data_IF_448326597727
#
_entry.id   IF_448326597727
#
_cell.length_a   1.000
_cell.length_b   1.000
_cell.length_c   1.000
_cell.angle_alpha   90.00
_cell.angle_beta   90.00
_cell.angle_gamma   90.00
#
_symmetry.space_group_name_H-M   'P 1'
#
loop_
_entity.id
_entity.type
_entity.pdbx_description
1 polymer ?
#
# COMPACT_ATOMS: atom_id res chain seq x y z
N UNK A 1 -20.77 -9.18 1.94
CA UNK A 1 -22.10 -8.80 1.32
C UNK A 1 -22.84 -9.86 1.09
N UNK A 2 -22.42 -11.28 0.41
CA UNK A 2 -23.44 -11.74 -0.22
C UNK A 2 -23.89 -12.95 1.16
N UNK A 3 -22.82 -13.33 1.89
CA UNK A 3 -23.37 -13.76 2.82
C UNK A 3 -24.15 -13.21 4.23
N UNK A 4 -24.09 -12.13 4.52
CA UNK A 4 -24.94 -11.23 5.17
C UNK A 4 -26.04 -11.20 4.24
N UNK A 5 -26.53 -11.09 3.19
CA UNK A 5 -27.70 -11.16 2.74
C UNK A 5 -28.28 -12.41 2.19
N UNK A 6 -27.46 -13.57 2.51
CA UNK A 6 -28.29 -14.88 2.57
C UNK A 6 -28.04 -15.45 4.11
N UNK A 7 -27.61 -14.74 5.24
CA UNK A 7 -27.39 -15.22 6.32
C UNK A 7 -26.71 -16.11 7.23
N UNK A 8 -25.59 -16.21 5.77
CA UNK A 8 -24.55 -16.85 6.16
C UNK A 8 -23.60 -16.72 7.14
N UNK A 9 -24.25 -17.36 8.85
CA UNK A 9 -23.38 -16.26 9.76
C UNK A 9 -21.78 -16.95 9.26
N UNK A 10 -21.15 -17.94 9.52
CA UNK A 10 -20.28 -18.59 9.31
C UNK A 10 -18.92 -17.72 8.61
N UNK A 11 -19.68 -18.20 7.25
CA UNK A 11 -19.07 -17.31 5.98
C UNK A 11 -18.67 -15.58 6.34
N UNK A 12 -19.51 -15.58 6.68
CA UNK A 12 -19.65 -13.96 7.52
C UNK A 12 -18.87 -13.85 8.10
N UNK A 13 -18.62 -14.52 9.42
CA UNK A 13 -17.69 -14.05 10.27
C UNK A 13 -16.25 -14.01 9.93
N UNK A 14 -16.04 -15.68 9.56
CA UNK A 14 -14.74 -15.84 8.89
C UNK A 14 -14.22 -14.14 7.78
N UNK A 15 -15.32 -13.93 7.09
CA UNK A 15 -14.16 -12.92 6.04
C UNK A 15 -14.34 -11.91 6.66
N UNK A 16 -14.97 -11.54 7.90
CA UNK A 16 -15.16 -10.36 8.61
C UNK A 16 -13.70 -10.38 9.22
N UNK A 17 -13.36 -11.37 9.74
CA UNK A 17 -11.76 -11.97 10.84
C UNK A 17 -10.86 -11.57 9.71
N UNK A 18 -10.49 -12.28 8.36
CA UNK A 18 -9.65 -12.00 7.64
C UNK A 18 -9.38 -11.07 7.24
N UNK A 19 -10.52 -9.92 6.71
CA UNK A 19 -10.70 -8.49 6.49
C UNK A 19 -9.82 -7.79 7.02
N UNK A 20 -10.50 -8.10 8.53
CA UNK A 20 -9.67 -7.17 9.92
C UNK A 20 -8.18 -7.58 9.95
N UNK A 21 -8.21 -8.83 10.21
CA UNK A 21 -6.65 -9.04 10.00
C UNK A 21 -5.41 -9.06 9.26
N UNK A 22 -6.00 -8.72 7.65
CA UNK A 22 -5.30 -8.08 6.76
C UNK A 22 -4.14 -6.84 6.73
N UNK A 23 -4.87 -5.67 6.94
CA UNK A 23 -4.78 -4.12 7.04
C UNK A 23 -5.43 -3.37 8.07
N UNK A 24 -5.02 -2.89 9.10
CA UNK A 24 -5.30 -1.92 10.04
C UNK A 24 -6.41 -0.88 8.95
N UNK A 25 -6.23 -0.19 7.87
CA UNK A 25 -7.33 0.77 7.71
C UNK A 25 -8.69 0.05 6.86
N UNK A 26 -8.33 -1.32 6.88
CA UNK A 26 -9.42 -2.14 5.84
C UNK A 26 -10.44 -1.63 7.14
N UNK A 27 -10.38 -1.57 8.83
CA UNK A 27 -11.03 -1.36 9.73
C UNK A 27 -12.37 -0.27 9.37
N UNK A 28 -11.78 0.72 8.82
CA UNK A 28 -12.54 1.91 8.15
C UNK A 28 -13.70 1.07 7.03
N UNK A 29 -13.33 0.79 6.06
CA UNK A 29 -14.10 0.54 5.02
C UNK A 29 -15.75 -0.93 5.92
N UNK A 30 -14.68 -1.84 6.44
CA UNK A 30 -15.54 -2.63 7.71
C UNK A 30 -16.43 -1.95 8.49
N UNK A 31 -16.49 -0.85 9.35
CA UNK A 31 -17.28 0.05 9.80
C UNK A 31 -18.37 0.47 9.15
N UNK A 32 -17.85 1.27 7.76
CA UNK A 32 -18.57 1.52 7.07
C UNK A 32 -19.99 0.50 5.90
N UNK A 33 -19.03 -0.70 5.86
CA UNK A 33 -20.41 -1.74 6.01
C UNK A 33 -21.19 -2.44 6.53
N UNK A 34 -20.75 -1.70 7.61
CA UNK A 34 -21.87 -2.78 9.35
C UNK A 34 -23.10 -1.45 9.12
N UNK A 35 -22.77 -0.06 8.66
CA UNK A 35 -23.41 1.07 8.63
C UNK A 35 -24.41 0.91 7.43
N UNK A 36 -23.94 0.11 5.91
CA UNK A 36 -24.57 -0.15 4.85
C UNK A 36 -25.74 -1.53 5.38
N UNK A 37 -25.39 -2.27 6.07
CA UNK A 37 -25.63 -3.61 6.76
C UNK A 37 -27.68 -3.20 7.19
N UNK A 38 -26.77 -1.75 8.55
CA UNK A 38 -27.67 -1.41 8.99
C UNK A 38 -28.99 -0.98 8.48
N UNK A 39 -28.15 0.33 7.61
CA UNK A 39 -29.73 0.97 7.26
C UNK A 39 -30.10 0.19 5.64
N UNK A 40 -28.91 -0.21 4.58
CA UNK A 40 -29.91 -0.40 3.82
C UNK A 40 -30.49 -1.87 3.27
N UNK A 41 -29.36 -2.80 4.25
CA UNK A 41 -30.27 -4.44 4.61
C UNK A 41 -30.88 -4.73 5.47
N UNK A 42 -31.14 -4.03 6.17
CA UNK A 42 -31.50 -4.10 7.42
C UNK A 42 -31.10 -5.12 7.94
N UNK A 43 -29.86 -5.77 8.32
CA UNK A 43 -29.09 -6.49 9.11
C UNK A 43 -28.77 -6.24 10.16
N UNK A 44 -29.76 -5.58 11.21
CA UNK A 44 -29.21 -5.53 12.76
C UNK A 44 -28.20 -5.72 13.37
N UNK A 45 -28.63 -7.09 13.53
CA UNK A 45 -27.26 -7.47 14.51
C UNK A 45 -25.87 -7.80 13.96
N UNK A 46 -25.71 -8.55 12.08
CA UNK A 46 -24.37 -8.23 11.24
C UNK A 46 -24.15 -7.29 11.59
N UNK A 47 -24.98 -5.85 11.12
CA UNK A 47 -24.21 -4.72 10.44
C UNK A 47 -24.15 -4.13 12.14
N UNK A 48 -24.47 -4.51 13.14
CA UNK A 48 -24.06 -3.97 14.54
C UNK A 48 -22.83 -4.65 14.70
N UNK A 49 -22.72 -6.07 14.80
CA UNK A 49 -21.49 -6.72 14.84
C UNK A 49 -19.90 -6.01 13.71
N UNK A 50 -20.19 -5.77 13.46
CA UNK A 50 -19.58 -5.08 11.80
C UNK A 50 -18.98 -3.74 12.34
N UNK A 51 -20.17 -2.87 12.46
CA UNK A 51 -19.79 -1.45 12.81
C UNK A 51 -18.74 -1.81 14.21
N UNK A 52 -19.05 -2.32 15.29
CA UNK A 52 -18.01 -2.40 16.30
C UNK A 52 -17.60 -2.75 16.01
N UNK A 53 -16.89 -4.24 15.40
CA UNK A 53 -15.72 -4.79 15.37
C UNK A 53 -14.88 -3.53 14.32
N UNK A 54 -15.71 -3.08 13.04
CA UNK A 54 -14.37 -2.10 12.98
C UNK A 54 -14.16 -0.80 13.65
N UNK A 55 -14.80 -0.39 14.31
CA UNK A 55 -14.46 0.88 15.10
C UNK A 55 -13.51 0.33 16.12
N UNK A 56 -13.38 -1.03 17.02
CA UNK A 56 -13.02 -1.01 17.79
C UNK A 56 -11.19 -1.55 17.31
N UNK A 57 -11.19 -2.36 16.60
CA UNK A 57 -10.10 -2.90 15.04
C UNK A 57 -9.39 -1.83 15.16
N UNK A 58 -10.08 -0.51 14.11
CA UNK A 58 -9.46 0.88 13.96
C UNK A 58 -8.79 1.18 15.54
N UNK A 59 -9.31 1.36 16.35
CA UNK A 59 -8.67 1.78 17.98
C UNK A 59 -7.48 0.85 17.87
N UNK A 60 -7.84 -0.20 18.31
CA UNK A 60 -6.56 -1.43 18.82
C UNK A 60 -5.61 -1.55 18.06
N UNK A 61 -5.78 -1.30 16.85
CA UNK A 61 -4.94 -1.23 15.75
C UNK A 61 -3.72 0.05 15.77
N UNK A 62 -4.44 1.48 15.83
CA UNK A 62 -3.63 2.33 15.87
C UNK A 62 -3.17 2.98 16.74
N UNK A 63 -3.88 2.62 17.96
CA UNK A 63 -3.39 3.16 19.36
C UNK A 63 -2.66 2.01 20.06
N UNK A 64 -3.20 0.92 20.04
CA UNK A 64 -2.17 -0.40 20.64
C UNK A 64 -1.07 -1.19 19.78
N UNK A 65 -1.75 -1.92 18.80
CA UNK A 65 -0.55 -2.76 17.97
C UNK A 65 0.35 -1.67 17.46
N UNK A 66 0.02 -0.88 16.78
CA UNK A 66 0.98 -0.05 15.86
C UNK A 66 2.40 1.07 17.08
N UNK A 67 1.57 1.84 18.10
CA UNK A 67 3.20 2.02 18.17
C UNK A 67 3.44 1.12 19.73
N UNK A 68 2.99 -0.18 20.03
CA UNK A 68 3.81 -0.79 20.87
C UNK A 68 4.68 -1.42 19.74
N UNK A 69 4.69 -1.74 18.28
CA UNK A 69 5.70 -2.78 17.65
C UNK A 69 6.11 -1.76 16.72
N UNK A 70 6.09 -0.25 16.83
CA UNK A 70 7.29 0.97 15.85
C UNK A 70 7.53 2.00 16.68
N UNK A 71 7.47 1.83 17.56
CA UNK A 71 7.67 3.41 19.01
C UNK A 71 7.19 4.29 18.21
N UNK A 72 6.32 4.51 17.16
CA UNK A 72 5.82 5.74 16.53
C UNK A 72 4.21 5.76 16.45
N UNK A 73 3.66 7.26 15.90
CA UNK A 73 2.27 6.75 15.59
C UNK A 73 1.86 6.24 14.07
N UNK A 74 0.90 5.79 14.12
CA UNK A 74 0.64 5.33 12.56
C UNK A 74 1.15 6.09 11.39
N UNK A 75 1.83 5.57 10.44
CA UNK A 75 2.53 6.31 9.37
C UNK A 75 1.40 7.17 8.32
N UNK A 76 0.20 6.82 8.47
CA UNK A 76 -0.58 8.12 8.62
C UNK A 76 -0.61 9.34 9.02
N UNK A 77 -0.35 9.21 10.08
CA UNK A 77 0.16 10.79 11.09
C UNK A 77 0.73 11.89 10.20
N UNK A 78 2.16 11.27 9.73
CA UNK A 78 2.68 12.05 8.74
C UNK A 78 2.03 12.31 7.26
N UNK A 79 1.10 11.34 6.88
CA UNK A 79 0.22 11.98 5.47
C UNK A 79 -1.03 13.17 5.57
N UNK A 80 -1.00 13.11 6.48
CA UNK A 80 -2.01 14.50 7.33
C UNK A 80 -1.72 15.10 8.14
N UNK A 81 -0.22 15.34 8.48
CA UNK A 81 0.23 16.59 9.68
C UNK A 81 -0.28 18.06 9.52
N UNK A 82 -0.42 18.06 8.53
CA UNK A 82 -1.85 19.75 7.86
C UNK A 82 -2.99 19.24 8.85
N UNK A 83 -3.68 18.51 9.52
CA UNK A 83 -4.80 18.05 9.92
C UNK A 83 -3.91 17.82 11.16
N UNK A 84 -2.66 17.73 12.05
CA UNK A 84 -2.63 17.08 13.33
C UNK A 84 -1.01 16.02 13.62
N UNK A 85 -0.58 15.76 14.61
CA UNK A 85 -0.07 15.40 15.05
C UNK A 85 -0.11 13.80 15.79
N UNK A 86 -1.11 13.73 15.54
CA UNK A 86 -2.06 11.96 16.24
C UNK A 86 -2.95 12.12 15.52
N UNK A 87 -3.37 10.49 15.13
CA UNK A 87 -5.09 10.01 15.09
C UNK A 87 -6.11 10.82 15.32
N UNK A 88 -6.17 11.20 17.10
CA UNK A 88 -7.01 12.00 17.65
C UNK A 88 -7.58 13.02 16.83
N UNK A 89 -6.09 14.02 16.97
CA UNK A 89 -5.98 15.38 16.14
C UNK A 89 -6.51 15.36 15.16
N UNK A 90 -6.33 14.47 13.79
CA UNK A 90 -6.49 14.54 12.34
C UNK A 90 -8.23 14.32 12.64
N UNK A 91 -8.64 13.11 13.47
CA UNK A 91 -10.02 13.06 13.22
C UNK A 91 -10.56 14.24 13.60
N UNK A 92 -10.17 15.21 14.99
CA UNK A 92 -10.84 16.02 15.65
C UNK A 92 -10.93 17.21 14.22
N UNK A 93 -9.65 17.28 13.64
CA UNK A 93 -9.09 18.73 12.83
C UNK A 93 -10.42 18.29 11.24
N UNK A 94 -10.75 17.41 10.66
CA UNK A 94 -11.18 16.60 10.01
C UNK A 94 -13.11 17.58 10.13
N UNK A 95 -13.22 18.03 11.28
CA UNK A 95 -15.01 18.31 11.70
C UNK A 95 -14.65 19.97 11.98
N UNK A 96 -13.24 19.89 12.49
CA UNK A 96 -12.88 21.62 12.84
C UNK A 96 -12.49 22.46 12.30
N UNK A 97 -12.00 21.84 10.58
CA UNK A 97 -10.87 22.75 10.40
C UNK A 97 -11.63 22.06 8.40
N UNK A 98 -12.92 22.53 7.94
CA UNK A 98 -13.11 21.87 6.85
C UNK A 98 -12.81 22.66 5.65
N UNK A 99 -12.37 23.98 6.11
CA UNK A 99 -11.44 25.01 4.85
C UNK A 99 -10.30 23.91 4.47
N UNK A 100 -10.03 23.39 5.22
CA UNK A 100 -8.59 22.83 5.05
C UNK A 100 -8.81 21.27 3.91
N UNK A 101 -10.07 20.47 4.36
CA UNK A 101 -10.05 19.42 3.73
C UNK A 101 -11.02 19.60 2.46
N UNK A 102 -12.01 20.88 1.98
CA UNK A 102 -12.17 21.28 0.98
C UNK A 102 -11.08 21.93 0.04
N UNK A 103 -10.17 22.36 0.41
CA UNK A 103 -9.04 22.30 -0.23
C UNK A 103 -8.34 21.42 -0.84
N UNK A 104 -8.01 20.57 -0.07
CA UNK A 104 -7.51 19.11 -0.03
C UNK A 104 -8.29 18.48 -1.23
N UNK A 105 -9.59 18.67 -1.28
CA UNK A 105 -10.45 17.91 -2.12
C UNK A 105 -10.90 18.45 -3.60
N UNK A 106 -11.05 19.55 -3.90
CA UNK A 106 -11.11 20.44 -4.53
C UNK A 106 -9.94 20.60 -5.45
N UNK A 107 -8.92 19.41 -5.84
CA UNK A 107 -7.71 19.58 -6.78
C UNK A 107 -7.92 19.31 -7.67
N UNK A 108 -6.83 19.52 -9.10
CA UNK A 108 -6.52 18.67 -10.29
C UNK A 108 -6.40 16.96 -10.05
N UNK A 109 -5.36 17.19 -9.19
CA UNK A 109 -4.70 15.84 -9.08
C UNK A 109 -5.90 14.90 -8.34
N UNK A 110 -6.96 15.29 -7.35
CA UNK A 110 -8.28 14.34 -7.37
C UNK A 110 -8.90 13.90 -8.43
N UNK A 111 -9.11 15.21 -9.47
CA UNK A 111 -9.96 14.78 -10.56
C UNK A 111 -9.19 14.55 -11.44
N UNK A 112 -8.12 13.83 -11.55
CA UNK A 112 -7.39 12.67 -12.37
C UNK A 112 -7.51 11.65 -12.09
N UNK A 113 -7.36 11.45 -10.51
CA UNK A 113 -7.02 10.21 -9.61
C UNK A 113 -8.62 9.69 -10.13
N UNK A 114 -10.31 10.65 -9.98
CA UNK A 114 -11.37 10.16 -10.22
C UNK A 114 -11.59 9.41 -11.17
N UNK A 115 -10.81 10.16 -11.97
CA UNK A 115 -11.26 9.78 -13.74
C UNK A 115 -10.42 8.38 -13.82
N UNK A 116 -8.90 8.56 -13.65
CA UNK A 116 -8.44 7.24 -13.43
C UNK A 116 -9.54 5.88 -13.25
N UNK A 117 -9.52 5.83 -11.60
CA UNK A 117 -10.07 5.39 -10.90
C UNK A 117 -11.49 4.79 -11.64
N UNK A 118 -12.62 5.99 -12.00
CA UNK A 118 -14.01 5.32 -12.71
C UNK A 118 -13.70 5.27 -14.32
N UNK A 119 -12.64 5.33 -15.08
CA UNK A 119 -12.85 5.32 -16.86
C UNK A 119 -12.85 3.92 -16.95
N UNK A 120 -12.17 3.33 -16.52
CA UNK A 120 -12.36 1.70 -16.96
C UNK A 120 -13.93 1.27 -16.46
N UNK A 121 -14.52 1.72 -15.70
CA UNK A 121 -15.94 1.54 -15.37
C UNK A 121 -17.20 2.34 -15.47
N UNK A 122 -16.71 3.56 -16.42
CA UNK A 122 -17.38 4.81 -16.22
C UNK A 122 -18.84 4.31 -17.09
N UNK A 123 -18.82 3.10 -17.40
CA UNK A 123 -19.66 2.46 -18.40
C UNK A 123 -21.06 1.78 -17.57
N UNK A 124 -21.16 1.93 -16.35
CA UNK A 124 -22.45 1.29 -15.10
C UNK A 124 -22.00 1.93 -13.85
N UNK A 125 -21.46 3.38 -14.06
CA UNK A 125 -21.57 3.95 -12.54
C UNK A 125 -22.64 4.62 -12.42
N UNK A 126 -24.15 5.02 -13.78
CA UNK A 126 -24.95 5.73 -13.27
C UNK A 126 -26.14 4.97 -13.04
N UNK A 127 -26.95 4.90 -11.92
CA UNK A 127 -28.13 4.09 -11.40
C UNK A 127 -28.65 4.30 -10.25
N UNK A 128 -29.38 3.56 -9.57
CA UNK A 128 -30.40 3.36 -8.16
C UNK A 128 -29.21 2.79 -7.00
N UNK A 129 -28.11 1.68 -7.41
CA UNK A 129 -27.28 0.65 -6.75
C UNK A 129 -26.01 1.40 -5.78
N UNK A 130 -25.97 3.03 -5.67
CA UNK A 130 -25.22 3.36 -5.32
C UNK A 130 -24.62 3.47 -3.73
N UNK A 131 -25.65 2.78 -3.32
CA UNK A 131 -26.23 2.33 -1.26
C UNK A 131 -24.75 1.13 -1.47
N UNK A 132 -24.57 0.49 -2.62
CA UNK A 132 -23.56 -0.67 -2.20
C UNK A 132 -21.84 0.07 -2.26
N UNK A 133 -21.42 1.38 -2.99
CA UNK A 133 -20.82 1.90 -3.20
C UNK A 133 -20.56 2.20 -1.19
N UNK A 134 -21.11 2.23 -0.74
CA UNK A 134 -21.02 3.04 1.04
C UNK A 134 -19.65 2.76 1.95
N UNK A 135 -19.35 1.12 1.69
CA UNK A 135 -18.04 1.09 2.38
C UNK A 135 -16.57 1.21 1.87
N UNK A 136 -16.98 1.54 0.59
CA UNK A 136 -15.81 2.22 -0.41
C UNK A 136 -15.44 3.79 0.35
N UNK A 137 -16.34 4.10 0.80
CA UNK A 137 -16.17 5.53 1.20
C UNK A 137 -15.20 6.13 2.14
N UNK A 138 -14.78 5.51 3.12
CA UNK A 138 -13.87 5.93 3.96
C UNK A 138 -12.35 6.16 2.84
N UNK A 139 -11.94 4.24 2.47
CA UNK A 139 -10.79 4.55 1.22
C UNK A 139 -10.86 5.63 0.29
N UNK A 140 -11.53 5.84 -0.18
CA UNK A 140 -11.77 7.07 -1.26
C UNK A 140 -12.03 8.60 -0.68
N UNK A 141 -12.27 8.95 0.68
CA UNK A 141 -11.98 10.43 1.14
C UNK A 141 -10.66 9.91 1.80
N UNK A 142 -10.14 9.05 2.09
CA UNK A 142 -8.69 9.17 2.93
C UNK A 142 -7.63 9.66 1.39
N UNK A 143 -7.93 8.90 0.15
CA UNK A 143 -7.23 9.26 -0.89
C UNK A 143 -7.41 10.05 -1.62
N UNK A 144 -8.07 11.28 -0.82
CA UNK A 144 -8.98 12.54 -1.97
C UNK A 144 -7.89 13.74 -1.02
N UNK A 145 -8.28 12.97 0.42
CA UNK A 145 -7.71 14.30 1.71
C UNK A 145 -6.48 14.44 1.40
N UNK A 146 -5.24 13.27 1.67
CA UNK A 146 -3.79 13.24 1.79
C UNK A 146 -3.60 14.18 0.68
N UNK A 147 -2.09 15.11 0.92
CA UNK A 147 -0.29 15.64 0.28
C UNK A 147 -0.10 14.49 -0.68
N UNK A 148 -0.32 12.70 0.00
CA UNK A 148 0.40 11.69 -0.60
C UNK A 148 0.45 11.59 -1.76
N UNK A 149 1.22 12.08 -2.85
CA UNK A 149 0.48 11.78 -4.08
C UNK A 149 0.62 9.73 -4.83
N UNK A 150 1.07 9.12 -4.03
CA UNK A 150 1.13 7.95 -4.22
C UNK A 150 -0.61 7.44 -3.69
N UNK A 151 -1.15 7.84 -2.94
CA UNK A 151 -2.60 7.62 -2.63
C UNK A 151 -3.78 8.31 -3.71
N UNK A 152 -3.22 8.53 -4.76
CA UNK A 152 -3.89 8.93 -6.12
C UNK A 152 -3.66 9.00 -7.41
N UNK A 153 -2.72 7.76 -7.49
CA UNK A 153 -2.75 6.79 -8.67
C UNK A 153 -3.41 5.42 -8.35
N UNK A 154 -3.06 4.55 -9.84
CA UNK A 154 -3.29 3.34 -10.18
C UNK A 154 -2.22 2.31 -9.90
N UNK A 155 -1.52 2.81 -9.39
CA UNK A 155 -0.15 2.11 -9.33
C UNK A 155 0.06 1.46 -8.64
N UNK A 156 -0.25 2.29 -6.90
CA UNK A 156 -0.25 1.69 -5.87
C UNK A 156 -1.32 1.05 -5.37
N UNK A 157 -1.24 0.70 -3.78
CA UNK A 157 -2.48 -0.60 -3.16
C UNK A 157 -3.53 0.38 -2.72
N UNK A 158 -3.29 1.38 -2.86
CA UNK A 158 -4.53 2.42 -2.08
C UNK A 158 -5.49 2.45 -2.79
N UNK A 159 -5.70 2.23 -3.98
CA UNK A 159 -7.35 2.49 -4.19
C UNK A 159 -8.04 0.95 -4.44
N UNK A 160 -7.00 -0.29 -4.13
CA UNK A 160 -7.57 -2.06 -3.93
C UNK A 160 -9.04 -1.89 -3.33
N UNK A 161 -9.31 -0.96 -1.62
CA UNK A 161 -10.38 -1.61 -1.32
C UNK A 161 -11.53 -0.89 -1.87
N UNK A 162 -11.35 0.10 -2.64
CA UNK A 162 -12.57 0.73 -3.25
C UNK A 162 -12.93 0.07 -4.44
N UNK A 163 -12.58 -0.72 -5.05
CA UNK A 163 -12.57 -1.58 -6.54
C UNK A 163 -13.55 -3.11 -6.24
N UNK A 164 -13.95 -3.33 -5.00
CA UNK A 164 -15.00 -4.42 -5.22
C UNK A 164 -16.40 -3.58 -5.02
N UNK A 165 -16.40 -2.77 -4.31
CA UNK A 165 -17.42 -1.85 -4.35
C UNK A 165 -18.20 -0.89 -5.37
N UNK A 166 -16.87 -0.64 -5.99
CA UNK A 166 -17.18 0.12 -7.45
C UNK A 166 -17.78 -0.79 -8.19
N UNK A 167 -17.05 -2.24 -8.42
CA UNK A 167 -17.71 -3.59 -9.18
C UNK A 167 -18.92 -3.40 -9.23
N UNK A 168 -19.15 -3.89 -7.69
CA UNK A 168 -20.66 -4.40 -7.26
C UNK A 168 -21.68 -3.20 -7.85
N UNK A 169 -21.41 -2.50 -7.85
CA UNK A 169 -22.56 -1.63 -7.78
C UNK A 169 -22.67 -1.51 -9.75
N UNK A 170 -21.28 -1.02 -10.51
CA UNK A 170 -21.68 -1.46 -12.28
C UNK A 170 -22.10 -2.94 -12.18
N UNK A 171 -21.92 -3.82 -11.78
CA UNK A 171 -22.30 -5.41 -11.93
C UNK A 171 -24.20 -5.01 -11.76
N UNK A 172 -24.73 -4.16 -10.46
CA UNK A 172 -25.94 -4.34 -10.61
C UNK A 172 -26.56 -3.46 -11.39
N UNK A 173 -25.95 -2.38 -11.84
CA UNK A 173 -26.53 -1.58 -13.01
C UNK A 173 -26.72 -1.76 -14.31
N UNK A 174 -25.84 -2.77 -14.34
CA UNK A 174 -25.88 -3.49 -15.90
C UNK A 174 -26.92 -4.70 -15.68
N UNK A 175 -27.32 -5.37 -14.49
CA UNK A 175 -27.80 -6.58 -14.69
C UNK A 175 -29.28 -5.69 -14.53
N UNK A 176 -29.62 -4.78 -14.06
CA UNK A 176 -30.86 -3.77 -13.69
C UNK A 176 -31.55 -3.09 -15.10
N UNK A 177 -30.06 -3.26 -16.21
CA UNK A 177 -29.97 -2.66 -17.46
C UNK A 177 -30.22 -1.04 -17.56
N UNK A 178 -29.78 -0.41 -15.94
CA UNK A 178 -29.75 1.21 -15.74
C UNK A 178 -28.32 1.52 -16.16
N UNK A 179 -27.21 0.44 -16.98
CA UNK A 179 -26.39 0.83 -17.40
C UNK A 179 -26.95 1.82 -19.07
N UNK A 180 -25.40 3.08 -19.32
CA UNK A 180 -25.86 3.31 -20.59
C UNK A 180 -25.10 2.07 -21.67
N UNK A 181 -24.24 1.84 -21.54
CA UNK A 181 -23.39 0.67 -22.43
C UNK A 181 -24.19 -0.51 -21.26
N UNK A 182 -24.74 -1.32 -22.45
CA UNK A 182 -25.79 -2.46 -22.42
C UNK A 182 -24.75 -3.80 -22.84
N UNK A 183 -24.14 -3.56 -24.35
CA UNK A 183 -24.13 -5.32 -25.27
C UNK A 183 -22.60 -5.14 -24.51
N UNK A 184 -22.59 -6.25 -24.37
CA UNK A 184 -21.46 -7.09 -24.04
C UNK A 184 -19.83 -6.71 -24.36
N UNK A 185 -20.56 -7.15 -25.88
CA UNK A 185 -19.00 -6.73 -26.88
C UNK A 185 -18.79 -5.69 -26.38
N UNK A 186 -18.90 -4.41 -26.31
CA UNK A 186 -19.09 -3.06 -26.20
C UNK A 186 -18.53 -3.01 -24.94
N UNK A 187 -19.03 -3.09 -24.03
CA UNK A 187 -18.13 -3.51 -22.29
C UNK A 187 -16.99 -4.08 -22.59
N UNK A 188 -16.55 -5.40 -23.21
CA UNK A 188 -15.45 -6.40 -23.29
C UNK A 188 -14.57 -5.08 -23.99
N UNK A 189 -14.96 -4.71 -25.09
CA UNK A 189 -14.05 -3.88 -25.75
C UNK A 189 -13.61 -2.38 -25.34
N UNK A 190 -14.35 -1.71 -24.56
CA UNK A 190 -14.29 -0.34 -23.81
C UNK A 190 -13.14 -0.68 -22.47
N UNK A 191 -13.03 -2.16 -21.73
CA UNK A 191 -12.80 -2.98 -21.04
C UNK A 191 -11.05 -2.86 -21.28
N UNK A 192 -11.10 -4.02 -22.80
CA UNK A 192 -9.78 -4.12 -23.79
C UNK A 192 -8.97 -2.52 -23.56
N UNK A 193 -9.82 -1.82 -24.05
CA UNK A 193 -9.02 -0.34 -24.34
C UNK A 193 -8.40 0.02 -23.46
N UNK A 194 -9.46 0.21 -22.26
CA UNK A 194 -9.22 0.75 -21.26
C UNK A 194 -7.89 0.26 -20.11
N UNK A 195 -7.55 -1.39 -20.45
CA UNK A 195 -6.79 -2.25 -19.63
C UNK A 195 -5.07 -1.73 -20.65
N UNK A 196 -5.32 -1.61 -21.87
CA UNK A 196 -4.10 -0.92 -23.24
C UNK A 196 -3.84 0.03 -22.57
N UNK A 197 -5.17 1.28 -22.73
CA UNK A 197 -4.30 2.92 -22.35
C UNK A 197 -3.92 2.66 -20.94
N UNK A 198 -4.54 2.06 -19.85
CA UNK A 198 -4.31 2.10 -18.67
C UNK A 198 -2.80 0.89 -17.77
N UNK A 199 -2.63 0.25 -18.77
CA UNK A 199 -1.40 -0.97 -18.18
C UNK A 199 0.31 -0.48 -17.80
N UNK A 200 0.13 1.03 -17.97
CA UNK A 200 1.34 1.28 -17.69
C UNK A 200 2.72 0.23 -18.16
N UNK A 201 2.54 -0.20 -19.33
CA UNK A 201 3.36 -0.95 -20.02
C UNK A 201 4.87 -0.71 -20.10
N UNK A 202 5.09 0.64 -19.92
CA UNK A 202 6.71 1.14 -20.24
C UNK A 202 7.26 0.63 -18.75
N UNK A 203 6.46 0.83 -17.69
CA UNK A 203 7.26 0.05 -16.41
C UNK A 203 7.89 -1.33 -17.16
N UNK A 204 7.08 -2.04 -17.49
CA UNK A 204 7.80 -3.44 -17.08
C UNK A 204 9.26 -3.28 -18.58
N UNK A 205 9.11 -2.65 -19.50
CA UNK A 205 10.32 -2.21 -20.21
C UNK A 205 11.48 -0.95 -19.85
N UNK A 206 10.91 -0.88 -18.71
CA UNK A 206 12.27 0.37 -18.24
C UNK A 206 13.09 -0.20 -16.92
N UNK A 207 11.17 -0.19 -16.09
CA UNK A 207 11.90 -0.35 -14.38
C UNK A 207 12.71 -1.95 -14.37
N UNK A 208 11.53 -3.07 -15.07
CA UNK A 208 12.61 -4.21 -14.85
C UNK A 208 13.45 -4.86 -15.75
N UNK A 209 12.91 -4.81 -17.39
CA UNK A 209 13.90 -5.56 -18.36
C UNK A 209 15.26 -5.14 -18.01
N UNK A 210 15.69 -3.94 -17.76
CA UNK A 210 16.74 -3.05 -18.08
C UNK A 210 17.94 -4.26 -16.58
N UNK A 211 17.37 -4.40 -15.39
CA UNK A 211 17.73 -4.95 -14.61
C UNK A 211 17.51 -6.37 -14.41
N UNK A 212 17.11 -7.01 -15.82
CA UNK A 212 16.71 -8.64 -15.91
C UNK A 212 18.15 -9.70 -15.90
N UNK A 213 19.04 -8.91 -16.57
CA UNK A 213 20.37 -9.18 -16.64
C UNK A 213 20.99 -9.75 -15.30
N UNK A 214 20.68 -8.87 -14.38
CA UNK A 214 21.29 -8.39 -12.93
C UNK A 214 20.51 -9.94 -12.00
N UNK A 215 19.30 -10.43 -12.52
CA UNK A 215 19.13 -11.48 -11.97
C UNK A 215 18.96 -12.48 -10.84
N UNK A 216 20.68 -13.24 -11.71
CA UNK A 216 21.08 -14.54 -11.61
C UNK A 216 22.02 -13.79 -10.33
N UNK A 217 22.85 -12.82 -10.54
CA UNK A 217 23.91 -12.03 -9.78
C UNK A 217 23.34 -11.99 -8.70
N UNK A 218 21.73 -11.16 -8.45
CA UNK A 218 21.03 -10.44 -7.29
C UNK A 218 20.82 -11.95 -6.03
N UNK A 219 20.43 -13.00 -7.52
CA UNK A 219 20.63 -14.76 -6.22
C UNK A 219 20.99 -14.95 -5.68
N UNK A 220 22.78 -15.04 -6.62
CA UNK A 220 23.90 -15.62 -6.11
C UNK A 220 24.08 -14.81 -4.71
N UNK A 221 24.18 -13.37 -4.57
CA UNK A 221 24.52 -12.77 -3.56
C UNK A 221 23.50 -12.69 -2.58
N UNK A 222 22.54 -12.51 -2.92
CA UNK A 222 21.29 -13.14 -1.65
C UNK A 222 21.73 -14.53 -1.05
N UNK A 223 22.00 -15.20 -1.84
CA UNK A 223 22.71 -16.74 -1.33
C UNK A 223 23.95 -16.91 -0.10
N UNK A 224 24.75 -16.27 -0.59
CA UNK A 224 25.84 -15.80 0.14
C UNK A 224 25.26 -15.01 1.59
N UNK A 225 24.59 -14.64 1.72
CA UNK A 225 23.89 -14.10 3.05
C UNK A 225 23.80 -14.86 3.73
N UNK A 226 24.86 -15.12 5.36
CA UNK A 226 24.33 -15.92 6.12
C UNK A 226 23.02 -16.07 6.91
N UNK A 227 22.60 -16.72 7.87
CA UNK A 227 20.91 -16.97 8.14
C UNK A 227 21.57 -15.85 9.07
N UNK A 228 22.49 -15.62 10.04
CA UNK A 228 22.56 -15.29 11.32
C UNK A 228 22.80 -13.94 10.74
N UNK A 229 23.54 -13.02 9.86
CA UNK A 229 24.15 -11.50 9.92
C UNK A 229 22.83 -10.95 10.39
N UNK A 230 23.20 -9.86 11.19
CA UNK A 230 22.91 -8.41 10.64
C UNK A 230 23.32 -7.59 9.18
N UNK A 231 21.84 -6.98 8.77
CA UNK A 231 22.74 -7.04 7.00
C UNK A 231 21.72 -5.41 7.19
N UNK A 232 22.77 -4.75 6.27
CA UNK A 232 22.29 -3.64 5.26
C UNK A 232 22.36 -3.63 3.95
N UNK A 233 20.96 -3.30 3.60
CA UNK A 233 21.05 -3.95 2.09
C UNK A 233 20.12 -2.99 1.02
N UNK A 234 20.18 -2.84 -0.09
CA UNK A 234 19.27 -2.05 -1.04
C UNK A 234 17.34 -2.46 -0.67
N UNK A 235 17.09 -1.70 -0.95
CA UNK A 235 15.13 -1.41 -0.51
C UNK A 235 14.62 -3.03 -1.11
N UNK A 236 14.75 -3.03 -2.37
CA UNK A 236 13.98 -4.18 -2.91
C UNK A 236 14.38 -5.67 -3.26
N UNK A 237 15.66 -5.67 -2.19
CA UNK A 237 16.45 -7.16 -1.66
C UNK A 237 15.93 -7.24 -0.57
N UNK A 238 15.26 -6.56 0.62
CA UNK A 238 14.98 -6.46 1.75
C UNK A 238 13.76 -7.70 1.99
N UNK A 239 13.06 -7.95 1.35
CA UNK A 239 11.97 -8.91 1.32
C UNK A 239 12.67 -10.42 1.16
N UNK A 240 13.81 -10.57 0.71
CA UNK A 240 14.34 -12.27 0.12
C UNK A 240 15.74 -12.51 1.75
N UNK A 241 15.09 -10.96 2.14
CA UNK A 241 16.55 -11.10 3.02
C UNK A 241 15.89 -11.04 4.33
N UNK A 242 14.52 -11.03 4.54
CA UNK A 242 13.57 -10.76 6.01
C UNK A 242 13.50 -11.85 7.03
N UNK A 243 14.23 -12.73 6.65
CA UNK A 243 14.45 -13.96 7.77
C UNK A 243 16.07 -13.82 8.60
N UNK A 244 16.45 -12.82 8.65
CA UNK A 244 17.87 -12.19 9.09
C UNK A 244 17.32 -11.72 10.49
N UNK A 245 17.91 -12.06 11.25
CA UNK A 245 17.96 -11.16 13.10
C UNK A 245 17.55 -9.58 12.82
N UNK A 246 19.08 -8.90 11.88
CA UNK A 246 19.00 -7.32 12.06
C UNK A 246 19.09 -7.19 10.78
N UNK A 247 18.24 -6.50 9.62
CA UNK A 247 17.89 -5.78 8.73
C UNK A 247 17.44 -4.15 8.51
N UNK A 248 18.40 -3.80 7.98
CA UNK A 248 18.08 -2.29 7.72
C UNK A 248 18.36 -1.92 6.53
N UNK A 249 17.78 -0.72 5.82
CA UNK A 249 17.39 -0.77 4.67
C UNK A 249 18.25 0.71 4.22
N UNK A 250 18.85 0.53 3.34
CA UNK A 250 19.85 1.69 2.42
C UNK A 250 18.92 2.41 2.23
N UNK A 251 18.10 3.07 3.11
CA UNK A 251 17.45 4.37 2.04
C UNK A 251 17.89 5.83 3.21
N UNK A 252 17.88 7.33 2.27
CA UNK A 252 18.76 8.37 2.64
C UNK A 252 18.42 8.61 3.89
N UNK A 253 16.75 7.98 4.63
CA UNK A 253 15.81 8.67 5.51
C UNK A 253 16.65 8.44 6.94
N UNK A 254 16.94 6.43 6.46
CA UNK A 254 17.59 6.34 7.81
C UNK A 254 19.61 6.71 8.07
N UNK A 255 19.92 7.24 7.02
CA UNK A 255 21.21 8.01 7.25
C UNK A 255 21.26 8.87 8.13
N UNK A 256 22.37 8.92 8.94
CA UNK A 256 23.48 8.19 8.56
C UNK A 256 23.80 7.09 9.58
N UNK A 257 24.33 5.80 8.12
CA UNK A 257 24.46 3.95 9.26
C UNK A 257 25.84 4.16 9.74
N UNK A 258 25.67 3.06 11.25
CA UNK A 258 26.50 2.90 11.97
C UNK A 258 26.54 1.69 11.53
N UNK A 259 27.80 1.68 10.56
CA UNK A 259 28.35 0.23 9.76
C UNK A 259 28.82 -0.89 11.00
N UNK A 260 29.23 -0.24 12.38
CA UNK A 260 29.63 -1.54 12.91
C UNK A 260 28.49 -1.85 13.92
N UNK A 261 26.75 -1.69 13.25
CA UNK A 261 25.60 -2.53 13.60
C UNK A 261 25.97 -3.76 12.49
N UNK A 262 26.50 -4.03 11.34
CA UNK A 262 26.12 -4.86 10.75
C UNK A 262 26.97 -6.21 10.10
N UNK A 263 26.82 -6.92 9.93
CA UNK A 263 27.90 -8.62 9.87
C UNK A 263 28.19 -8.41 7.76
N UNK A 264 27.16 -8.22 7.51
CA UNK A 264 26.78 -8.04 6.31
C UNK A 264 26.61 -6.30 5.04
N UNK A 265 26.74 -5.95 3.91
CA UNK A 265 26.26 -4.82 3.21
C UNK A 265 26.38 -5.31 1.75
N UNK A 266 24.96 -5.57 1.45
CA UNK A 266 24.50 -5.99 0.48
C UNK A 266 23.93 -5.12 -0.69
N UNK A 267 24.38 -4.74 -1.70
CA UNK A 267 23.88 -2.93 -2.48
C UNK A 267 23.97 -3.65 -4.28
N UNK A 268 22.99 -3.13 -4.08
CA UNK A 268 22.86 -3.00 -6.38
C UNK A 268 23.17 -1.63 -5.76
N UNK A 269 24.57 -1.60 -6.98
CA UNK A 269 24.97 0.21 -7.10
C UNK A 269 24.24 0.90 -8.14
N UNK A 270 23.93 -0.16 -9.21
CA UNK A 270 23.53 1.16 -10.80
C UNK A 270 22.09 0.99 -10.70
N UNK A 271 20.88 0.73 -9.15
CA UNK A 271 19.73 0.65 -8.90
C UNK A 271 19.60 1.64 -7.72
N UNK A 272 18.91 2.84 -7.44
CA UNK A 272 18.62 3.67 -6.15
C UNK A 272 17.68 2.81 -5.56
N UNK A 273 16.50 2.03 -6.32
CA UNK A 273 15.63 2.05 -5.49
C UNK A 273 14.48 3.06 -4.70
N UNK A 274 13.71 3.00 -3.92
CA UNK A 274 12.90 3.45 -3.13
C UNK A 274 13.60 4.24 -2.21
N UNK A 275 12.96 5.75 -2.27
CA UNK A 275 13.51 6.72 -1.15
C UNK A 275 15.19 6.65 -0.81
N UNK A 276 15.95 6.70 -2.14
CA UNK A 276 17.09 6.81 -2.62
C UNK A 276 17.14 8.16 -4.00
N UNK A 277 18.60 8.71 -3.85
CA UNK A 277 18.99 8.62 -5.15
C UNK A 277 20.52 8.00 -5.51
N UNK A 278 21.04 7.91 -7.24
CA UNK A 278 22.08 7.17 -7.29
C UNK A 278 22.92 7.55 -6.82
N UNK A 279 23.56 8.73 -6.57
CA UNK A 279 24.56 9.13 -5.82
C UNK A 279 24.70 9.05 -4.19
N UNK A 280 23.28 8.49 -3.45
CA UNK A 280 23.00 8.21 -1.99
C UNK A 280 23.92 6.46 -1.91
N UNK A 281 23.44 5.78 -3.09
CA UNK A 281 23.64 4.31 -3.38
C UNK A 281 25.42 4.45 -3.43
N UNK A 282 25.94 5.08 -4.23
CA UNK A 282 27.40 5.19 -4.98
C UNK A 282 28.27 5.89 -3.70
N UNK A 283 27.63 6.90 -3.19
CA UNK A 283 28.81 7.10 -1.24
C UNK A 283 28.07 6.26 -1.07
N UNK A 284 27.13 5.61 -0.28
CA UNK A 284 27.28 4.87 0.41
C UNK A 284 28.46 3.41 0.27
N UNK A 285 28.25 2.88 -0.87
CA UNK A 285 29.00 1.58 -1.92
C UNK A 285 30.42 2.12 -1.25
N UNK A 286 30.97 3.40 -1.34
CA UNK A 286 32.03 4.34 -1.24
C UNK A 286 32.03 4.29 -0.03
N UNK A 287 32.00 4.59 0.92
CA UNK A 287 32.00 4.49 2.64
C UNK A 287 32.41 3.27 2.27
N UNK A 288 31.63 2.23 2.55
CA UNK A 288 31.63 0.44 2.68
C UNK A 288 32.83 0.74 2.10
N UNK A 289 33.51 0.53 0.94
CA UNK A 289 34.48 0.12 0.24
C UNK A 289 35.56 0.47 1.22
N UNK A 290 35.95 1.87 1.66
CA UNK A 290 36.66 2.66 2.27
C UNK A 290 37.07 2.35 4.30
N UNK A 291 35.64 1.44 3.96
CA UNK A 291 35.89 1.09 5.35
C UNK A 291 36.74 -0.41 5.71
N UNK A 292 37.88 0.03 6.50
CA UNK A 292 38.78 -1.25 6.79
C UNK A 292 37.95 -2.73 7.34
N UNK A 293 37.32 -2.68 7.81
CA UNK A 293 36.44 -3.75 8.30
C UNK A 293 35.69 -4.86 7.20
N UNK A 294 35.39 -3.98 6.23
CA UNK A 294 34.63 -4.70 5.17
C UNK A 294 35.68 -5.32 3.55
N UNK A 295 35.40 -6.14 3.33
CA UNK A 295 36.11 -6.96 2.36
C UNK A 295 34.87 -7.27 1.32
N UNK A 296 34.75 -7.09 0.31
CA UNK A 296 34.18 -7.45 -0.92
C UNK A 296 34.50 -8.95 -1.06
N UNK A 297 33.27 -9.81 -0.46
CA UNK A 297 32.56 -11.29 -1.11
C UNK A 297 31.96 -12.06 -2.43
N UNK A 298 31.31 -11.08 -2.81
CA UNK A 298 30.88 -10.97 -4.32
C UNK A 298 30.91 -9.53 -5.04
N UNK A 299 30.93 -9.71 -5.96
CA UNK A 299 31.27 -8.46 -6.60
C UNK A 299 31.35 -8.26 -8.57
N UNK A 300 29.70 -8.49 -8.98
CA UNK A 300 29.56 -8.81 -10.30
C UNK A 300 28.58 -7.70 -10.76
N UNK A 301 28.23 -7.64 -11.87
CA UNK A 301 27.47 -6.33 -12.66
C UNK A 301 26.74 -5.66 -11.69
N UNK A 302 27.78 -4.89 -10.93
CA UNK A 302 26.93 -4.18 -9.70
C UNK A 302 26.01 -4.16 -8.50
N UNK A 303 26.11 -5.31 -8.75
CA UNK A 303 25.98 -6.11 -7.64
C UNK A 303 26.79 -6.74 -6.35
N UNK A 304 27.36 -5.83 -5.21
CA UNK A 304 28.33 -5.84 -4.05
C UNK A 304 28.19 -6.52 -3.01
N UNK A 305 28.58 -7.49 -2.57
CA UNK A 305 28.12 -7.64 -1.11
C UNK A 305 29.83 -7.52 0.06
N UNK A 306 29.30 -6.83 0.95
CA UNK A 306 30.47 -6.76 1.45
C UNK A 306 30.09 -7.53 3.15
N UNK A 307 31.65 -8.10 3.71
CA UNK A 307 31.63 -8.62 4.52
C UNK A 307 32.31 -8.31 5.41
N UNK A 308 31.95 -8.46 6.53
CA UNK A 308 32.65 -7.52 7.97
C UNK A 308 33.67 -8.75 8.63
N UNK A 309 34.83 -7.62 8.22
CA UNK A 309 36.04 -9.18 8.83
C UNK A 309 35.81 -9.62 10.28
N UNK A 310 36.00 -10.63 10.36
CA UNK A 310 36.02 -11.04 11.59
C UNK A 310 36.86 -10.56 13.03
N UNK A 311 36.01 -10.11 14.11
CA UNK A 311 36.99 -9.23 15.15
C UNK A 311 37.80 -10.28 15.24
N UNK A 312 39.44 -9.79 15.50
CA UNK A 312 40.32 -10.74 15.56
C UNK A 312 40.20 -10.63 17.37
N UNK A 313 39.94 -11.90 18.27
CA UNK A 313 39.61 -11.74 19.50
C UNK A 313 40.40 -10.88 20.46
#
# INVERSE_FOLDING_TARGET
>A
MWSARANKWGIFLISLVTILASKAVLSLTVFMLGIWLLIWERKRLMGLITTVAGIAWFIITTKGIIPAFSGEEAAAVGRYSFLGDSVAEIILNLILKPQIVLGMLFTLDNLFYLVLLTAPVIWGIWGKAWAMFIPAIPALFVNLVTDYLPQKDLIHQYSLPILPFLLLVVMTHWYQGSSWLKKLRWIILWTAIAFLALGKYTYFFGRYWHHWGQLANLQTAVSLVQPGDRVLTSPHLAAHLSHRPDLELAIEAEAPFDLNRFDAVLLQTNYAGWENSQGTVEALAQRVSQDSAFTPEYQENEVILYRRAPSIP
#
